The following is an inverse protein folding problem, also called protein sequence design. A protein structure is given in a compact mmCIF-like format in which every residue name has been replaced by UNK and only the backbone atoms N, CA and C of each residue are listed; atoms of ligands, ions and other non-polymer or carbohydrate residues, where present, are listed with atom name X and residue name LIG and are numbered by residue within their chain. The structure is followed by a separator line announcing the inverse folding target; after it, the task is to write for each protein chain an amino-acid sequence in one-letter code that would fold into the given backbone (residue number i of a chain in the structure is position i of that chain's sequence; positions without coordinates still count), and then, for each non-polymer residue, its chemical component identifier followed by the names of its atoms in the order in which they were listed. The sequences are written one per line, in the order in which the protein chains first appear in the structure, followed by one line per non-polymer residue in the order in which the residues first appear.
data_IF_200513383839
#
_entry.id   IF_200513383839
#
_cell.length_a   1.000
_cell.length_b   1.000
_cell.length_c   1.000
_cell.angle_alpha   90.00
_cell.angle_beta   90.00
_cell.angle_gamma   90.00
#
_symmetry.space_group_name_H-M   'P 1'
#
loop_
_entity.id
_entity.type
_entity.pdbx_description
1 polymer ?
#
# COMPACT_ATOMS: atom_id res chain seq x y z
N UNK A 1 14.91 59.65 66.83
CA UNK A 1 14.45 58.80 66.80
C UNK A 1 12.92 58.31 66.71
N UNK A 2 12.82 57.65 65.43
CA UNK A 2 11.29 57.03 65.02
C UNK A 2 11.23 56.41 64.30
N UNK A 3 11.11 55.03 64.45
CA UNK A 3 11.47 54.06 63.38
C UNK A 3 10.25 53.82 62.91
N UNK A 4 10.22 52.84 61.36
CA UNK A 4 9.66 51.66 61.18
C UNK A 4 8.28 52.47 60.04
N UNK A 5 8.60 52.46 58.85
CA UNK A 5 7.66 52.10 57.71
C UNK A 5 7.91 51.86 56.33
N UNK A 6 8.64 50.07 56.75
CA UNK A 6 8.83 49.57 55.48
C UNK A 6 8.18 48.26 55.40
N UNK A 7 7.16 48.61 54.85
CA UNK A 7 5.97 47.46 54.19
C UNK A 7 5.16 47.25 53.14
N UNK A 8 4.96 48.29 52.34
CA UNK A 8 4.50 48.67 51.34
C UNK A 8 4.68 47.95 49.77
N UNK A 9 5.61 47.87 49.92
CA UNK A 9 6.56 47.47 48.61
C UNK A 9 6.38 46.00 48.53
N UNK A 10 5.96 45.24 49.18
CA UNK A 10 6.05 43.64 48.71
C UNK A 10 4.40 43.42 48.30
N UNK A 11 3.46 44.23 48.14
CA UNK A 11 2.15 43.98 47.88
C UNK A 11 2.24 44.01 46.40
N UNK A 12 2.99 45.07 45.57
CA UNK A 12 2.92 45.66 44.25
C UNK A 12 3.57 44.16 43.54
N UNK A 13 4.24 43.66 43.76
CA UNK A 13 5.49 42.44 43.30
C UNK A 13 4.72 41.43 43.30
N UNK A 14 3.60 40.49 43.61
CA UNK A 14 2.38 39.30 43.82
C UNK A 14 1.44 39.31 42.52
N UNK A 15 1.06 40.96 42.51
CA UNK A 15 -0.08 40.85 41.30
C UNK A 15 0.27 40.70 39.88
N UNK A 16 1.29 41.08 39.16
CA UNK A 16 2.07 41.05 38.28
C UNK A 16 2.53 39.45 37.68
N UNK A 17 2.05 38.76 38.30
CA UNK A 17 2.77 37.18 38.42
C UNK A 17 1.45 35.86 37.64
N UNK A 18 0.46 36.52 37.59
CA UNK A 18 -0.93 35.55 36.55
C UNK A 18 -0.70 35.41 35.42
N UNK A 19 0.00 36.21 34.68
CA UNK A 19 -0.30 36.55 32.97
C UNK A 19 0.96 36.08 32.03
N UNK A 20 1.68 34.93 33.09
CA UNK A 20 2.69 34.15 32.77
C UNK A 20 2.67 33.14 32.53
N UNK A 21 2.02 32.31 32.58
CA UNK A 21 1.28 30.75 32.89
C UNK A 21 0.50 30.10 31.72
N UNK A 22 -0.27 30.83 31.09
CA UNK A 22 -1.06 30.68 30.14
C UNK A 22 -0.36 30.71 28.80
N UNK A 23 0.58 31.34 28.50
CA UNK A 23 1.33 31.00 27.22
C UNK A 23 1.90 29.93 26.65
N UNK A 24 2.90 29.03 27.48
CA UNK A 24 3.09 28.17 27.50
C UNK A 24 2.61 26.84 27.27
N UNK A 25 1.03 26.43 27.75
CA UNK A 25 0.45 25.43 27.47
C UNK A 25 -0.20 25.95 25.98
N UNK A 26 -0.62 27.21 26.05
CA UNK A 26 -1.21 27.24 24.54
C UNK A 26 -0.57 26.87 23.63
N UNK A 27 1.03 27.13 23.61
CA UNK A 27 2.02 26.53 22.90
C UNK A 27 2.04 25.03 22.51
N UNK A 28 2.13 24.16 24.04
CA UNK A 28 2.02 23.24 24.02
C UNK A 28 0.84 22.40 23.05
N UNK A 29 -0.24 23.02 23.19
CA UNK A 29 -1.51 22.59 22.57
C UNK A 29 -1.35 22.55 21.41
N UNK A 30 -0.99 23.67 20.72
CA UNK A 30 -0.55 24.22 19.40
C UNK A 30 0.16 23.41 18.80
N UNK A 31 1.27 22.31 19.54
CA UNK A 31 2.26 21.69 18.97
C UNK A 31 1.62 20.66 18.81
N UNK A 32 0.96 20.01 20.10
CA UNK A 32 0.17 18.50 20.06
C UNK A 32 -0.91 18.59 18.95
N UNK A 33 -1.49 19.90 18.29
CA UNK A 33 -2.04 19.86 16.84
C UNK A 33 -1.26 19.96 15.80
N UNK A 34 -0.56 20.35 15.81
CA UNK A 34 0.12 20.48 14.54
C UNK A 34 1.08 19.31 14.47
N UNK A 35 1.24 18.16 15.80
CA UNK A 35 1.89 16.98 15.20
C UNK A 35 0.99 16.33 14.85
N UNK A 36 -0.49 16.08 14.96
CA UNK A 36 -1.75 15.50 15.20
C UNK A 36 -1.74 15.46 13.94
N UNK A 37 -1.50 16.90 13.09
CA UNK A 37 -2.08 17.13 11.95
C UNK A 37 -1.25 16.54 10.67
N UNK A 38 0.23 16.68 10.96
CA UNK A 38 1.26 15.99 10.46
C UNK A 38 1.33 14.41 10.48
N UNK A 39 0.67 13.95 11.21
CA UNK A 39 0.59 12.26 11.97
C UNK A 39 -0.45 12.32 10.65
N UNK A 40 -1.32 12.88 11.10
CA UNK A 40 -3.00 12.38 10.08
C UNK A 40 -2.94 12.39 8.85
N UNK A 41 -2.23 13.59 8.11
CA UNK A 41 -1.70 13.38 6.69
C UNK A 41 -0.87 12.26 5.55
N UNK A 42 0.17 11.98 6.65
CA UNK A 42 0.81 10.81 6.47
C UNK A 42 0.22 9.64 6.76
N UNK A 43 -0.70 9.52 7.59
CA UNK A 43 -1.61 8.03 7.70
C UNK A 43 -2.26 8.22 6.62
N UNK A 44 -3.09 9.25 6.02
CA UNK A 44 -3.82 9.04 4.85
C UNK A 44 -2.76 9.06 3.57
N UNK A 45 -1.96 9.63 3.17
CA UNK A 45 -0.78 9.43 2.38
C UNK A 45 -0.92 7.34 2.04
N UNK A 46 -0.11 7.06 3.50
CA UNK A 46 0.16 5.20 3.57
C UNK A 46 -1.44 4.83 3.43
N UNK A 47 -2.43 4.88 3.82
CA UNK A 47 -3.39 4.25 3.31
C UNK A 47 -3.97 4.47 2.17
N UNK A 48 -3.57 5.84 0.94
CA UNK A 48 -4.23 5.67 0.09
C UNK A 48 -3.44 4.50 -1.07
N UNK A 49 -1.81 4.93 -0.49
CA UNK A 49 -0.75 4.03 -1.15
C UNK A 49 -1.09 2.55 -1.19
N UNK A 50 -1.33 2.33 0.08
CA UNK A 50 -1.68 0.59 0.45
C UNK A 50 -3.06 0.47 0.17
N UNK A 51 -4.23 0.84 -0.37
CA UNK A 51 -5.16 0.70 -0.66
C UNK A 51 -5.23 0.74 -2.39
N UNK A 52 -4.04 1.39 -3.25
CA UNK A 52 -3.69 1.30 -4.50
C UNK A 52 -3.26 0.06 -4.86
N UNK A 53 -1.92 -0.30 -4.02
CA UNK A 53 -1.61 -1.40 -3.92
C UNK A 53 -2.65 -2.59 -3.74
N UNK A 54 -3.21 -2.48 -3.09
CA UNK A 54 -3.88 -3.82 -2.60
C UNK A 54 -5.04 -4.12 -3.98
N UNK A 55 -5.46 -2.87 -4.25
CA UNK A 55 -6.52 -2.84 -5.88
C UNK A 55 -5.49 -3.44 -6.83
N UNK A 56 -4.23 -3.13 -7.25
CA UNK A 56 -3.22 -3.72 -7.80
C UNK A 56 -3.59 -5.29 -8.21
N UNK A 57 -3.08 -5.57 -6.79
CA UNK A 57 -2.86 -7.15 -6.54
C UNK A 57 -4.20 -8.00 -6.79
N UNK A 58 -5.45 -7.90 -6.48
CA UNK A 58 -6.54 -8.20 -6.68
C UNK A 58 -6.95 -8.11 -7.97
N UNK A 59 -6.78 -7.18 -8.57
CA UNK A 59 -6.97 -7.23 -10.08
C UNK A 59 -5.86 -8.20 -10.73
N UNK A 60 -4.40 -8.34 -10.50
CA UNK A 60 -3.78 -9.31 -10.93
C UNK A 60 -4.06 -10.47 -10.92
N UNK A 61 -4.17 -10.80 -9.45
CA UNK A 61 -5.05 -12.52 -9.18
C UNK A 61 -6.38 -12.67 -9.75
N UNK A 62 -7.11 -11.20 -9.79
CA UNK A 62 -8.08 -12.14 -10.58
C UNK A 62 -8.20 -12.15 -12.46
N UNK A 63 -6.86 -11.50 -13.15
CA UNK A 63 -6.67 -11.60 -14.43
C UNK A 63 -6.13 -13.17 -14.53
N UNK A 64 -5.38 -13.30 -13.59
CA UNK A 64 -4.98 -14.65 -13.74
C UNK A 64 -6.11 -15.78 -13.68
N UNK A 65 -6.43 -15.49 -12.44
CA UNK A 65 -7.73 -16.96 -11.84
C UNK A 65 -8.43 -17.09 -12.88
N UNK A 66 -9.10 -15.58 -14.03
CA UNK A 66 -10.01 -15.93 -14.87
C UNK A 66 -9.73 -15.69 -15.93
N UNK A 67 -8.11 -16.69 -16.40
CA UNK A 67 -7.62 -16.90 -17.77
C UNK A 67 -7.36 -18.09 -17.03
N UNK A 68 -7.07 -18.54 -16.31
CA UNK A 68 -6.32 -20.19 -16.05
C UNK A 68 -7.15 -21.07 -16.53
N UNK A 69 -8.80 -21.05 -16.54
CA UNK A 69 -9.98 -22.14 -16.90
C UNK A 69 -9.55 -22.10 -18.31
N UNK A 70 -9.41 -21.02 -18.71
CA UNK A 70 -9.05 -21.08 -20.03
C UNK A 70 -7.67 -21.83 -21.25
N UNK A 71 -7.08 -21.38 -20.08
CA UNK A 71 -5.41 -21.57 -20.46
C UNK A 71 -5.38 -23.71 -20.23
N UNK A 72 -6.22 -23.95 -18.81
CA UNK A 72 -5.98 -25.29 -18.95
C UNK A 72 -7.11 -26.11 -20.34
N UNK A 73 -8.05 -25.71 -20.24
CA UNK A 73 -8.50 -26.15 -21.42
C UNK A 73 -7.69 -26.21 -22.84
N UNK A 74 -7.05 -24.82 -23.09
CA UNK A 74 -6.20 -25.27 -24.15
C UNK A 74 -4.67 -26.05 -23.86
N UNK A 75 -4.67 -26.34 -22.79
CA UNK A 75 -2.93 -27.52 -22.06
C UNK A 75 -3.70 -28.73 -22.62
N UNK A 76 -5.18 -29.00 -21.99
CA UNK A 76 -5.30 -30.33 -22.01
C UNK A 76 -5.70 -30.63 -23.81
N UNK A 77 -5.79 -29.62 -24.81
CA UNK A 77 -5.79 -29.77 -26.45
C UNK A 77 -4.43 -29.69 -26.85
N UNK A 78 -3.09 -29.14 -26.33
CA UNK A 78 -1.97 -29.20 -26.76
C UNK A 78 -1.55 -30.27 -27.21
N UNK A 79 -1.18 -30.58 -28.52
CA UNK A 79 -0.66 -31.71 -28.84
C UNK A 79 0.98 -32.30 -27.61
N UNK A 80 1.16 -33.31 -27.81
CA UNK A 80 2.07 -33.69 -26.68
C UNK A 80 3.65 -33.85 -27.22
N UNK A 81 3.22 -33.64 -28.00
CA UNK A 81 4.66 -33.12 -29.27
C UNK A 81 5.20 -31.74 -29.03
N UNK A 82 4.62 -30.52 -28.15
CA UNK A 82 4.74 -29.84 -28.06
C UNK A 82 5.24 -29.56 -26.75
N UNK A 83 6.61 -28.73 -26.61
CA UNK A 83 7.21 -28.92 -25.17
C UNK A 83 7.15 -27.22 -24.64
N UNK A 84 6.17 -26.42 -25.10
CA UNK A 84 6.07 -24.81 -25.34
C UNK A 84 4.80 -24.32 -25.43
N UNK A 85 4.15 -23.82 -25.12
CA UNK A 85 2.68 -23.49 -25.41
C UNK A 85 2.96 -21.63 -24.96
N UNK A 86 1.89 -20.60 -25.40
CA UNK A 86 1.97 -19.53 -25.33
C UNK A 86 0.46 -18.84 -25.67
N UNK A 87 -0.05 -18.28 -24.67
CA UNK A 87 -0.97 -18.14 -24.47
C UNK A 87 -1.19 -16.42 -24.31
N UNK A 88 -1.87 -15.51 -25.29
CA UNK A 88 -2.18 -13.90 -24.97
C UNK A 88 -3.46 -13.68 -24.95
N UNK A 89 -3.81 -13.13 -23.98
CA UNK A 89 -5.33 -12.41 -23.77
C UNK A 89 -5.34 -10.99 -23.77
N UNK A 90 -6.16 -10.03 -24.50
CA UNK A 90 -6.34 -8.66 -24.33
C UNK A 90 -7.65 -8.80 -23.34
N UNK A 91 -7.50 -8.18 -22.45
CA UNK A 91 -8.40 -7.84 -21.13
C UNK A 91 -8.85 -6.10 -21.28
N UNK A 92 -9.88 -6.02 -20.79
CA UNK A 92 -9.91 -4.05 -20.51
C UNK A 92 -9.36 -3.49 -19.53
N UNK A 93 -8.55 -4.16 -18.69
CA UNK A 93 -8.14 -3.61 -18.06
C UNK A 93 -6.16 -4.16 -18.21
N UNK A 94 -6.03 -4.49 -19.18
CA UNK A 94 -4.44 -5.00 -20.14
C UNK A 94 -4.45 -6.04 -20.63
N UNK A 95 -3.40 -6.53 -20.50
CA UNK A 95 -2.78 -8.15 -21.66
C UNK A 95 -2.22 -8.79 -20.65
N UNK A 96 -2.90 -10.30 -20.68
CA UNK A 96 -1.86 -11.33 -19.84
C UNK A 96 -1.69 -11.75 -21.12
N UNK A 97 -0.36 -12.34 -20.87
CA UNK A 97 0.70 -13.10 -21.86
C UNK A 97 1.10 -14.78 -20.96
N UNK A 98 0.86 -15.72 -20.98
CA UNK A 98 1.74 -16.78 -20.58
C UNK A 98 2.16 -18.01 -21.28
N UNK A 99 3.72 -18.06 -20.79
CA UNK A 99 4.45 -18.54 -21.42
C UNK A 99 4.35 -20.19 -20.81
N UNK A 100 4.18 -21.19 -20.98
CA UNK A 100 3.88 -22.42 -20.71
C UNK A 100 4.98 -23.48 -21.19
N UNK A 101 5.89 -23.85 -20.24
CA UNK A 101 7.06 -25.11 -20.76
C UNK A 101 6.58 -26.62 -19.96
N UNK A 102 6.48 -27.41 -20.58
CA UNK A 102 6.24 -29.07 -20.01
C UNK A 102 7.89 -29.18 -19.03
N UNK A 103 7.23 -30.00 -17.82
CA UNK A 103 7.82 -30.40 -16.91
C UNK A 103 8.13 -31.47 -16.62
N UNK A 104 9.23 -32.84 -16.52
CA UNK A 104 9.91 -33.63 -16.71
C UNK A 104 8.79 -34.75 -15.92
N UNK A 105 8.02 -33.59 -15.23
CA UNK A 105 6.80 -34.90 -14.36
C UNK A 105 5.41 -34.49 -14.50
N UNK A 106 5.34 -34.49 -16.28
CA UNK A 106 4.00 -34.47 -16.92
C UNK A 106 3.31 -33.04 -16.73
N UNK A 107 3.81 -32.33 -15.95
CA UNK A 107 2.94 -31.01 -15.73
C UNK A 107 3.67 -29.85 -16.20
N UNK A 108 2.80 -28.90 -16.58
CA UNK A 108 3.21 -27.52 -17.18
C UNK A 108 3.87 -26.17 -15.92
N UNK A 109 4.80 -25.68 -16.02
CA UNK A 109 5.25 -24.32 -15.83
C UNK A 109 5.05 -23.50 -16.61
N UNK A 110 4.19 -23.02 -16.25
CA UNK A 110 3.43 -21.25 -16.87
C UNK A 110 3.71 -19.80 -16.02
N UNK A 111 4.94 -18.90 -17.09
CA UNK A 111 5.61 -18.05 -16.62
C UNK A 111 4.59 -16.84 -16.99
N UNK A 112 3.54 -16.03 -16.09
CA UNK A 112 2.46 -15.25 -16.96
C UNK A 112 3.72 -13.82 -16.85
N UNK A 113 3.20 -13.00 -17.66
CA UNK A 113 3.45 -11.45 -17.61
C UNK A 113 2.05 -10.97 -17.86
N UNK A 114 1.54 -10.20 -16.83
CA UNK A 114 0.78 -9.17 -16.78
C UNK A 114 1.26 -7.68 -17.24
N UNK A 115 0.46 -7.21 -17.99
CA UNK A 115 0.95 -5.49 -18.79
C UNK A 115 -0.84 -4.77 -18.16
N UNK A 116 -0.62 -4.07 -17.78
CA UNK A 116 -1.63 -3.25 -17.15
C UNK A 116 -1.31 -1.47 -17.75
N UNK A 117 -2.89 -1.42 -18.16
CA UNK A 117 -2.24 -0.02 -19.19
C UNK A 117 -1.68 1.11 -18.41
N UNK A 118 -1.38 1.04 -16.91
CA UNK A 118 -1.01 2.21 -16.25
C UNK A 118 0.77 1.40 -15.81
N UNK A 119 1.89 0.86 -17.03
CA UNK A 119 2.92 1.00 -16.89
C UNK A 119 3.82 -0.40 -15.87
N UNK A 120 2.68 -1.00 -15.09
CA UNK A 120 3.52 -1.98 -14.55
C UNK A 120 3.78 -3.48 -15.11
N UNK A 121 4.20 -3.78 -15.71
CA UNK A 121 4.54 -5.31 -16.00
C UNK A 121 5.12 -6.26 -15.02
N UNK A 122 4.26 -7.14 -14.58
CA UNK A 122 4.48 -7.65 -13.50
C UNK A 122 4.57 -9.30 -14.17
N UNK A 123 5.23 -9.98 -13.53
CA UNK A 123 5.73 -11.54 -13.64
C UNK A 123 5.42 -12.79 -12.81
N UNK A 124 4.44 -13.57 -13.33
CA UNK A 124 4.28 -14.64 -11.88
C UNK A 124 4.43 -15.89 -12.34
N UNK A 125 4.91 -17.31 -11.35
CA UNK A 125 4.92 -18.64 -12.15
C UNK A 125 4.08 -19.24 -11.64
N UNK A 126 3.67 -20.27 -12.06
CA UNK A 126 2.26 -21.00 -11.35
C UNK A 126 2.42 -22.36 -12.25
N UNK A 127 2.50 -23.64 -11.19
CA UNK A 127 2.63 -25.08 -12.11
C UNK A 127 1.16 -25.21 -12.24
N UNK A 128 0.77 -25.80 -13.48
CA UNK A 128 -0.71 -26.08 -13.99
C UNK A 128 -0.59 -27.72 -14.32
N UNK A 129 -1.41 -28.66 -13.84
CA UNK A 129 -1.73 -30.14 -13.57
C UNK A 129 -2.95 -30.15 -14.37
N UNK A 130 -2.64 -30.18 -16.08
CA UNK A 130 -3.90 -30.35 -16.14
C UNK A 130 -4.70 -31.96 -16.31
N UNK A 131 -4.08 -32.64 -15.82
CA UNK A 131 -4.77 -34.30 -15.64
C UNK A 131 -5.55 -33.83 -14.05
N UNK A 132 -6.14 -33.24 -13.18
CA UNK A 132 -6.18 -33.18 -12.24
C UNK A 132 -8.25 -32.64 -11.99
#
# INVERSE_FOLDING_TARGET
MRTVGFNDSYIYLKEKREEGVIFPWALLICLVLCSALLTTTAMYKNQLSNTEMTKRALTSQYLVQSTQSILNDALVSTPDRESTYTFVRQLPEGEIKSVCTKDQIGGWICNWTISLSDESVKSLVTYQDPSK
#
